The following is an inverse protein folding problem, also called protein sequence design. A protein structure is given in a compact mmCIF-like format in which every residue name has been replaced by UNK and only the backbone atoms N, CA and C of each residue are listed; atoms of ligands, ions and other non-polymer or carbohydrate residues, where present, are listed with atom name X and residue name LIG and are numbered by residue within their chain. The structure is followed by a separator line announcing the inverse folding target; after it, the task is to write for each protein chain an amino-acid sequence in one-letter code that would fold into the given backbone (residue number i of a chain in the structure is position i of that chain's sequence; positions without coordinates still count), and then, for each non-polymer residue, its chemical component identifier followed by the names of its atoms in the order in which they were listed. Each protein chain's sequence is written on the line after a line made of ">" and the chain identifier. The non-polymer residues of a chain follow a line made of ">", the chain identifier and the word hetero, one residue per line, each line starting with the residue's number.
data_IF_335989785811
#
_entry.id   IF_335989785811
#
_cell.length_a   1.000
_cell.length_b   1.000
_cell.length_c   1.000
_cell.angle_alpha   90.00
_cell.angle_beta   90.00
_cell.angle_gamma   90.00
#
_symmetry.space_group_name_H-M   'P 1'
#
loop_
_entity.id
_entity.type
_entity.pdbx_description
1 polymer ?
#
# COMPACT_ATOMS: atom_id res chain seq x y z
N UNK A 1 -2.39 -2.36 -22.13
CA UNK A 1 -2.42 -3.01 -20.80
C UNK A 1 -4.07 -3.22 -20.77
N UNK A 2 -4.67 -4.00 -20.98
CA UNK A 2 -6.50 -4.43 -20.61
C UNK A 2 -6.91 -4.14 -19.48
N UNK A 3 -7.79 -3.45 -19.12
CA UNK A 3 -8.10 -3.33 -18.19
C UNK A 3 -8.49 -4.61 -17.09
N UNK A 4 -8.68 -5.55 -17.76
CA UNK A 4 -9.45 -6.85 -17.05
C UNK A 4 -7.63 -7.58 -16.22
N UNK A 5 -6.75 -7.23 -17.03
CA UNK A 5 -4.87 -7.49 -16.75
C UNK A 5 -4.88 -7.18 -15.28
N UNK A 6 -5.39 -5.52 -15.17
CA UNK A 6 -5.13 -5.00 -14.24
C UNK A 6 -5.77 -5.29 -12.93
N UNK A 7 -7.44 -5.46 -12.84
CA UNK A 7 -8.20 -6.08 -11.96
C UNK A 7 -7.78 -7.50 -11.47
N UNK A 8 -7.26 -8.52 -12.55
CA UNK A 8 -6.69 -9.66 -12.04
C UNK A 8 -5.42 -9.44 -11.18
N UNK A 9 -4.48 -9.21 -11.65
CA UNK A 9 -3.71 -8.54 -10.81
C UNK A 9 -3.93 -8.25 -9.40
N UNK A 10 -4.47 -6.64 -9.13
CA UNK A 10 -5.46 -6.43 -8.11
C UNK A 10 -5.72 -7.07 -7.39
N UNK A 11 -6.67 -8.15 -7.53
CA UNK A 11 -7.05 -9.64 -6.88
C UNK A 11 -6.13 -10.00 -6.21
N UNK A 12 -5.05 -10.81 -7.37
CA UNK A 12 -4.68 -11.51 -6.87
C UNK A 12 -3.37 -10.99 -5.56
N UNK A 13 -2.74 -9.73 -5.92
CA UNK A 13 -2.05 -8.72 -4.65
C UNK A 13 -3.10 -9.12 -3.70
N UNK A 14 -4.23 -8.54 -4.01
CA UNK A 14 -4.91 -8.51 -2.42
C UNK A 14 -5.41 -10.33 -1.47
N UNK A 15 -5.31 -11.22 -2.55
CA UNK A 15 -5.48 -12.31 -2.22
C UNK A 15 -4.46 -12.71 -1.32
N UNK A 16 -3.24 -12.80 -1.65
CA UNK A 16 -1.81 -13.28 -1.76
C UNK A 16 -1.44 -12.38 -0.52
N UNK A 17 -1.72 -11.25 -0.60
CA UNK A 17 -1.37 -10.34 0.62
C UNK A 17 -2.39 -10.24 2.28
N UNK A 18 -3.39 -10.72 1.76
CA UNK A 18 -5.02 -11.26 2.65
C UNK A 18 -3.93 -12.72 3.69
N UNK A 19 -3.70 -13.97 2.60
CA UNK A 19 -3.41 -15.03 2.67
C UNK A 19 -2.33 -14.63 4.13
N UNK A 20 -0.90 -13.90 3.51
CA UNK A 20 0.15 -14.12 4.41
C UNK A 20 -0.26 -12.94 5.37
N UNK A 21 -0.57 -11.83 5.46
CA UNK A 21 -0.93 -11.23 6.21
C UNK A 21 -1.38 -12.04 7.83
N UNK A 22 -3.04 -12.81 7.13
CA UNK A 22 -3.77 -14.16 8.41
C UNK A 22 -2.34 -14.68 8.83
N UNK A 23 -1.83 -15.00 8.28
CA UNK A 23 -1.04 -16.28 8.14
C UNK A 23 0.70 -15.78 9.59
N UNK A 24 0.67 -14.88 9.39
CA UNK A 24 1.34 -13.37 10.28
C UNK A 24 0.85 -13.49 11.33
N UNK A 25 -0.15 -12.69 11.31
CA UNK A 25 -1.16 -12.46 12.42
C UNK A 25 -1.54 -13.51 13.34
N UNK A 26 -2.25 -14.97 12.53
CA UNK A 26 -2.11 -15.97 13.48
C UNK A 26 -1.08 -16.77 14.01
N UNK A 27 -0.04 -16.58 13.29
CA UNK A 27 1.43 -17.30 13.92
C UNK A 27 1.87 -16.13 15.39
N UNK A 28 1.94 -15.00 14.82
CA UNK A 28 2.21 -13.90 15.78
C UNK A 28 1.21 -14.09 17.24
N UNK A 29 -0.23 -14.42 16.98
CA UNK A 29 -1.61 -14.58 18.07
C UNK A 29 -1.51 -15.92 18.75
N UNK A 30 -0.51 -17.02 18.21
CA UNK A 30 -0.42 -18.15 18.49
C UNK A 30 0.98 -18.13 19.77
N UNK A 31 1.75 -17.80 18.85
CA UNK A 31 3.00 -17.34 19.76
C UNK A 31 2.91 -16.54 21.01
N UNK A 32 2.15 -15.70 20.97
CA UNK A 32 1.96 -14.78 22.13
C UNK A 32 1.11 -15.73 23.45
N UNK A 33 0.02 -16.35 22.59
CA UNK A 33 -0.83 -17.06 23.72
C UNK A 33 0.16 -18.42 24.53
N UNK A 34 0.98 -19.13 23.66
CA UNK A 34 1.39 -20.58 24.08
C UNK A 34 2.96 -19.81 24.86
N UNK A 35 3.28 -18.77 25.06
CA UNK A 35 4.69 -18.72 25.33
C UNK A 35 5.72 -19.15 24.55
N UNK A 36 5.75 -19.41 22.98
CA UNK A 36 6.36 -20.34 22.13
C UNK A 36 7.78 -19.39 21.88
N UNK A 37 8.70 -19.32 22.75
CA UNK A 37 10.24 -18.67 22.49
C UNK A 37 10.75 -18.95 20.91
N UNK A 38 9.77 -19.17 20.14
CA UNK A 38 10.44 -19.23 18.40
C UNK A 38 10.72 -17.90 18.37
N UNK A 39 10.20 -17.03 18.37
CA UNK A 39 11.48 -15.55 18.05
C UNK A 39 11.03 -14.65 19.99
N UNK A 40 12.29 -14.39 20.49
CA UNK A 40 11.87 -13.56 21.56
C UNK A 40 11.32 -12.59 21.63
N UNK A 41 10.26 -11.89 21.08
CA UNK A 41 9.38 -11.10 20.83
C UNK A 41 8.31 -11.08 19.75
N UNK A 42 7.44 -11.43 20.18
CA UNK A 42 6.24 -12.01 19.38
C UNK A 42 5.43 -10.83 18.72
N UNK A 43 5.69 -9.19 19.44
CA UNK A 43 4.85 -8.48 19.02
C UNK A 43 5.18 -7.84 17.65
N UNK A 44 6.80 -8.42 16.78
CA UNK A 44 7.37 -8.03 15.90
C UNK A 44 6.85 -8.98 14.45
N UNK A 45 6.52 -10.06 14.58
CA UNK A 45 5.66 -10.43 13.87
C UNK A 45 4.02 -9.82 13.61
N UNK A 46 2.98 -9.87 15.01
CA UNK A 46 2.09 -8.68 14.62
C UNK A 46 1.92 -7.29 13.90
N UNK A 47 3.38 -6.57 14.39
CA UNK A 47 3.66 -5.70 13.55
C UNK A 47 4.12 -6.17 12.34
N UNK A 48 4.74 -6.60 11.66
CA UNK A 48 5.07 -7.37 10.26
C UNK A 48 3.40 -7.27 9.65
N UNK A 49 2.69 -8.34 10.52
CA UNK A 49 1.66 -8.47 9.45
C UNK A 49 0.55 -7.42 9.66
N UNK A 50 0.64 -6.22 9.76
CA UNK A 50 0.05 -5.07 9.36
C UNK A 50 0.30 -4.32 8.30
N UNK A 51 1.37 -4.68 7.60
CA UNK A 51 1.63 -4.10 6.28
C UNK A 51 0.43 -4.80 5.29
N UNK A 52 1.08 -6.28 5.02
CA UNK A 52 0.40 -7.35 4.11
C UNK A 52 -1.30 -7.02 4.08
N UNK A 53 -1.57 -6.62 5.85
CA UNK A 53 -3.25 -6.66 5.98
C UNK A 53 -3.55 -5.37 5.04
N UNK A 54 -2.80 -4.08 5.34
CA UNK A 54 -3.08 -2.76 5.11
C UNK A 54 -3.23 -2.47 3.68
N UNK A 55 -2.31 -3.10 2.72
CA UNK A 55 -1.70 -3.58 1.62
C UNK A 55 -3.33 -4.31 0.96
N UNK A 56 -3.70 -5.56 1.38
CA UNK A 56 -4.78 -6.22 1.04
C UNK A 56 -6.25 -5.10 1.28
N UNK A 57 -5.73 -4.09 2.01
CA UNK A 57 -7.17 -3.66 2.33
C UNK A 57 -7.48 -2.11 1.23
N UNK A 58 -6.13 -2.12 1.31
CA UNK A 58 -5.90 -0.57 0.06
C UNK A 58 -6.59 -1.42 -1.68
N UNK A 59 -5.86 -2.27 -1.43
CA UNK A 59 -6.25 -3.49 -3.06
C UNK A 59 -8.42 -3.66 -3.07
N UNK A 60 -8.62 -3.95 -1.86
CA UNK A 60 -9.77 -4.08 -2.15
C UNK A 60 -10.60 -2.47 -1.92
N UNK A 61 -10.15 -1.69 -1.56
CA UNK A 61 -11.08 -0.65 -2.02
C UNK A 61 -10.61 -0.17 -2.81
N UNK A 62 -9.78 -0.69 -3.82
CA UNK A 62 -9.65 -0.18 -5.59
C UNK A 62 -10.10 -1.27 -5.99
N UNK A 63 -10.75 -2.30 -5.53
CA UNK A 63 -11.47 -3.34 -6.44
C UNK A 63 -12.68 -3.06 -6.29
N UNK A 64 -13.35 -2.87 -5.12
CA UNK A 64 -14.42 -1.99 -4.61
C UNK A 64 -15.16 -0.43 -5.64
N UNK A 65 -13.78 0.09 -5.87
CA UNK A 65 -14.43 1.20 -6.54
C UNK A 65 -14.51 0.94 -8.26
N UNK A 66 -13.66 -0.07 -8.43
CA UNK A 66 -13.94 -0.43 -10.03
C UNK A 66 -15.16 -0.98 -10.56
N UNK A 67 -15.38 -1.79 -8.77
CA UNK A 67 -17.16 -2.29 -9.27
C UNK A 67 -18.27 -1.37 -9.45
N UNK A 68 -18.22 -0.52 -8.04
CA UNK A 68 -18.96 0.40 -8.42
C UNK A 68 -19.38 1.61 -9.53
N UNK A 69 -18.08 1.79 -9.99
CA UNK A 69 -18.15 3.28 -10.86
C UNK A 69 -16.96 2.31 -12.60
N UNK A 70 -17.05 1.69 -12.94
CA UNK A 70 -16.16 0.65 -13.91
C UNK A 70 -15.88 1.89 -15.37
N UNK A 71 -16.78 2.92 -15.52
CA UNK A 71 -16.34 3.78 -16.69
C UNK A 71 -15.42 4.87 -15.79
N UNK A 72 -16.09 5.71 -14.73
CA UNK A 72 -14.42 6.63 -14.19
C UNK A 72 -12.95 5.75 -13.69
N UNK A 73 -13.14 4.25 -13.49
CA UNK A 73 -12.12 3.45 -13.21
C UNK A 73 -11.35 3.10 -14.94
N UNK A 74 -11.72 2.90 -15.64
CA UNK A 74 -11.43 2.44 -16.50
C UNK A 74 -10.40 3.60 -17.20
N UNK A 75 -10.90 5.10 -17.43
CA UNK A 75 -10.40 5.68 -17.81
C UNK A 75 -9.03 6.52 -16.54
N UNK A 76 -8.79 6.37 -15.20
CA UNK A 76 -7.91 6.22 -14.98
C UNK A 76 -6.80 5.33 -14.47
N UNK A 77 -7.36 4.18 -14.60
CA UNK A 77 -6.48 2.33 -15.53
C UNK A 77 -5.74 2.86 -16.45
N UNK A 78 -6.47 3.34 -18.08
CA UNK A 78 -5.54 3.87 -18.86
C UNK A 78 -4.65 4.95 -18.56
N UNK A 79 -4.91 5.82 -18.08
CA UNK A 79 -4.20 6.87 -17.57
C UNK A 79 -2.86 6.23 -16.78
N UNK A 80 -3.23 5.16 -15.88
CA UNK A 80 -2.39 5.02 -15.03
C UNK A 80 -1.40 3.93 -15.32
N UNK A 81 -1.94 3.47 -16.61
CA UNK A 81 -0.44 2.26 -17.32
C UNK A 81 -0.49 2.83 -18.55
N UNK A 82 -0.71 3.70 -19.51
CA UNK A 82 -0.36 4.35 -20.76
C UNK A 82 0.88 5.48 -20.18
N UNK A 83 2.47 4.60 -20.50
CA UNK A 83 3.68 4.86 -20.01
C UNK A 83 3.62 6.38 -20.84
N UNK A 84 3.08 6.66 -22.00
CA UNK A 84 3.18 7.68 -22.93
C UNK A 84 2.44 8.95 -21.78
N UNK A 85 1.66 8.89 -21.16
CA UNK A 85 0.25 9.40 -20.17
C UNK A 85 1.17 10.04 -19.25
N UNK A 86 1.58 8.59 -18.76
CA UNK A 86 2.47 8.87 -17.21
C UNK A 86 3.44 9.57 -17.12
N UNK A 87 4.82 9.61 -18.70
CA UNK A 87 5.44 10.29 -18.84
C UNK A 87 5.28 11.50 -19.26
N UNK A 88 4.08 12.18 -19.92
CA UNK A 88 3.76 13.37 -20.21
C UNK A 88 3.61 13.88 -18.80
N UNK A 89 3.12 13.18 -18.03
CA UNK A 89 2.32 14.13 -16.59
C UNK A 89 3.32 13.95 -15.36
N UNK A 90 4.02 13.09 -15.06
CA UNK A 90 5.15 13.36 -14.04
C UNK A 90 5.78 11.59 -13.57
N UNK A 91 6.72 11.53 -14.55
CA UNK A 91 7.55 10.03 -14.48
C UNK A 91 8.37 10.78 -12.88
N UNK A 92 9.23 11.74 -12.89
CA UNK A 92 9.81 12.01 -11.79
C UNK A 92 8.76 11.81 -10.44
N UNK A 93 7.51 12.53 -9.84
CA UNK A 93 7.26 12.22 -8.64
C UNK A 93 6.24 10.81 -8.61
N UNK A 94 6.01 10.31 -9.51
CA UNK A 94 6.11 8.62 -9.68
C UNK A 94 6.55 7.81 -9.14
N UNK A 95 8.41 8.25 -9.77
CA UNK A 95 9.53 7.39 -9.38
C UNK A 95 9.88 8.01 -7.78
N UNK A 96 9.94 8.99 -7.52
CA UNK A 96 10.04 9.23 -5.93
C UNK A 96 9.48 8.68 -4.98
N UNK A 97 7.76 8.96 -5.09
CA UNK A 97 7.05 8.44 -4.11
C UNK A 97 7.30 6.78 -4.11
N UNK A 98 7.18 6.02 -5.46
CA UNK A 98 8.07 4.68 -5.51
C UNK A 98 9.43 4.26 -4.03
N UNK A 99 10.28 5.17 -5.03
CA UNK A 99 11.69 5.07 -4.18
C UNK A 99 11.25 5.12 -2.53
N UNK A 100 10.68 6.27 -1.93
CA UNK A 100 9.83 7.06 -0.45
C UNK A 100 9.28 5.97 0.06
N UNK A 101 8.40 5.08 -0.36
CA UNK A 101 7.64 4.06 -0.02
C UNK A 101 8.65 2.99 0.13
N UNK A 102 9.49 2.82 -0.80
CA UNK A 102 10.53 1.39 -0.21
C UNK A 102 11.52 1.70 0.56
N UNK A 103 12.15 2.92 1.10
CA UNK A 103 12.70 3.80 1.82
C UNK A 103 12.10 3.68 3.18
N UNK A 104 10.97 3.89 3.42
CA UNK A 104 9.56 3.88 4.65
C UNK A 104 9.73 2.14 4.98
N UNK A 105 9.51 1.79 4.02
CA UNK A 105 9.32 0.26 3.87
C UNK A 105 10.29 -0.42 4.89
N UNK A 106 11.48 -0.28 4.40
CA UNK A 106 12.90 -0.98 4.64
C UNK A 106 13.20 -0.33 6.10
N UNK A 107 12.74 0.81 6.37
CA UNK A 107 13.06 1.60 7.80
C UNK A 107 12.26 1.42 8.78
N UNK A 108 11.08 0.83 8.04
CA UNK A 108 9.86 -0.16 8.55
C UNK A 108 9.67 -1.47 9.61
N UNK A 109 10.37 -1.97 8.87
CA UNK A 109 11.05 -3.45 8.49
C UNK A 109 12.30 -3.30 9.77
N UNK A 110 12.97 -2.75 9.34
CA UNK A 110 14.83 -2.83 10.34
C UNK A 110 14.12 -2.52 11.36
N UNK A 111 13.85 -1.34 12.08
CA UNK A 111 12.99 -0.77 12.91
C UNK A 111 12.71 -2.12 13.90
N UNK A 112 11.61 -2.42 13.31
CA UNK A 112 10.49 -3.20 13.79
C UNK A 112 11.85 -5.23 13.98
N UNK A 113 12.49 -5.28 13.05
CA UNK A 113 13.42 -6.42 13.52
C UNK A 113 14.79 -5.82 14.39
N UNK A 114 15.12 -4.83 14.54
CA UNK A 114 16.18 -4.20 15.69
C UNK A 114 15.16 -3.95 16.91
N UNK A 115 14.15 -3.13 17.09
CA UNK A 115 13.76 -3.13 18.61
C UNK A 115 12.49 -3.49 18.57
N UNK A 116 12.72 -4.81 18.67
CA UNK A 116 11.10 -5.49 18.27
C UNK A 116 9.98 -5.36 19.78
N UNK A 117 10.89 -4.88 20.63
CA UNK A 117 10.36 -4.38 22.07
C UNK A 117 9.46 -3.47 22.10
N UNK A 118 10.27 -2.65 21.56
CA UNK A 118 9.89 -1.04 21.54
C UNK A 118 8.26 -1.16 20.00
N UNK A 119 8.21 -1.91 19.77
CA UNK A 119 7.06 -2.07 18.67
C UNK A 119 5.94 -1.83 19.69
N UNK A 120 4.93 -1.10 18.96
CA UNK A 120 3.74 -0.41 19.74
C UNK A 120 4.03 0.43 20.66
N UNK A 121 5.50 0.22 21.73
CA UNK A 121 5.31 1.47 22.62
C UNK A 121 5.94 2.46 22.00
N UNK A 122 7.40 2.61 21.32
CA UNK A 122 7.59 3.81 20.81
C UNK A 122 6.57 4.82 20.25
N UNK A 123 6.81 5.85 20.32
CA UNK A 123 6.34 6.80 19.50
C UNK A 123 6.53 6.88 17.80
N UNK A 124 8.32 7.08 17.89
CA UNK A 124 8.80 6.71 16.64
C UNK A 124 8.31 5.53 15.84
N UNK A 125 7.87 4.30 16.38
CA UNK A 125 7.05 3.12 15.34
C UNK A 125 5.62 3.78 14.73
N UNK A 126 5.25 4.36 15.55
CA UNK A 126 3.58 5.16 15.19
C UNK A 126 3.78 5.98 14.49
N UNK A 127 5.04 7.12 13.94
CA UNK A 127 5.49 7.77 13.49
C UNK A 127 5.32 7.41 12.02
N UNK A 128 6.31 6.25 12.23
CA UNK A 128 7.22 5.37 10.79
C UNK A 128 5.78 5.15 10.33
N UNK A 129 4.98 3.96 10.39
CA UNK A 129 4.16 3.42 10.28
C UNK A 129 2.83 4.37 9.78
N UNK A 130 2.62 5.71 10.08
CA UNK A 130 1.99 6.57 9.56
C UNK A 130 2.25 7.35 8.45
N UNK A 131 3.84 8.02 8.69
CA UNK A 131 4.46 8.16 7.37
C UNK A 131 4.29 7.41 5.97
N UNK A 132 4.33 5.91 6.22
CA UNK A 132 4.32 4.97 5.18
C UNK A 132 2.95 4.82 5.04
N UNK A 133 1.70 4.37 5.93
CA UNK A 133 0.48 4.69 5.40
C UNK A 133 -0.07 5.68 4.39
N UNK A 134 0.46 6.59 4.87
CA UNK A 134 0.23 7.92 4.67
C UNK A 134 0.98 8.12 3.26
N UNK A 135 2.22 7.97 2.77
CA UNK A 135 2.93 7.82 1.58
C UNK A 135 1.90 7.47 0.68
N UNK A 136 1.63 6.10 0.99
CA UNK A 136 0.59 5.08 -0.14
C UNK A 136 -0.77 6.03 -0.35
N UNK A 137 -1.37 7.01 0.93
CA UNK A 137 -2.38 7.42 0.52
C UNK A 137 -2.35 8.72 -0.51
N UNK A 138 -1.29 9.39 -0.04
CA UNK A 138 -0.94 10.75 -0.75
C UNK A 138 -0.72 10.39 -2.22
N UNK A 139 0.59 9.58 -2.09
CA UNK A 139 0.23 9.16 -4.10
C UNK A 139 -0.92 9.08 -4.99
N UNK A 140 -1.76 8.25 -4.30
CA UNK A 140 -3.47 7.93 -4.86
C UNK A 140 -4.26 9.44 -4.47
N UNK A 141 -3.98 10.31 -3.59
CA UNK A 141 -4.83 11.85 -3.93
C UNK A 141 -4.12 12.87 -4.99
N UNK A 142 -2.72 12.53 -4.77
CA UNK A 142 -2.17 13.89 -5.77
C UNK A 142 -2.07 13.71 -7.17
N UNK A 143 -2.04 12.36 -7.54
CA UNK A 143 -2.81 11.67 -8.92
C UNK A 143 -4.09 12.16 -9.33
N UNK A 144 -5.13 11.85 -8.19
CA UNK A 144 -6.22 11.83 -8.62
C UNK A 144 -6.46 13.77 -8.69
N UNK A 145 -5.75 14.56 -7.76
CA UNK A 145 -5.95 16.12 -7.93
C UNK A 145 -5.03 16.50 -9.60
N UNK A 146 -4.63 16.11 -9.48
CA UNK A 146 -3.35 16.56 -10.83
C UNK A 146 -4.44 15.76 -12.28
N UNK A 147 -4.70 14.52 -12.36
CA UNK A 147 -5.50 14.20 -13.17
C UNK A 147 -7.49 14.92 -13.38
N UNK A 148 -7.73 15.42 -11.99
CA UNK A 148 -8.72 16.91 -12.29
C UNK A 148 -8.59 17.79 -12.94
N UNK A 149 -7.68 17.98 -12.37
CA UNK A 149 -6.66 19.62 -12.93
C UNK A 149 -6.91 19.45 -14.48
N UNK A 150 -6.05 18.45 -14.79
CA UNK A 150 -5.84 18.49 -16.57
C UNK A 150 -7.10 18.59 -17.82
N UNK A 151 -8.04 17.19 -16.59
CA UNK A 151 -9.51 17.41 -17.30
C UNK A 151 -10.26 18.83 -17.45
N UNK A 152 -9.82 19.89 -16.63
CA UNK A 152 -10.43 21.05 -16.54
C UNK A 152 -9.98 22.12 -17.33
N UNK A 153 -8.72 22.07 -17.36
CA UNK A 153 -7.74 22.87 -18.80
C UNK A 153 -8.36 22.44 -19.93
N UNK A 154 -8.65 21.16 -20.25
CA UNK A 154 -8.93 20.68 -22.31
C UNK A 154 -9.84 21.22 -22.44
N UNK A 155 -11.23 21.68 -20.87
CA UNK A 155 -12.63 22.04 -21.60
C UNK A 155 -12.67 23.65 -21.34
N UNK A 156 -11.58 24.38 -21.60
CA UNK A 156 -11.67 26.11 -21.73
C UNK A 156 -10.30 26.23 -22.91
N UNK A 157 -10.27 25.81 -23.83
CA UNK A 157 -9.84 25.59 -25.13
C UNK A 157 -10.64 25.53 -26.01
#
# INVERSE_FOLDING_TARGET
>A
MSGEKIVKETKTVMIVSLIVGFVLLTVGLVSRQFDIALISDNKALLALSLLPLSLAFVSFLKLSKIKKSPQKMRSIIIKESDERLVALNNEADAKTFKILQGVLFLAYFGYTFIFPQEVFESVGWWILIILLLGSMFLQGIFRHLICKSNSNDGMNE
#
